data_IF_287716071169
#
_entry.id   IF_287716071169
#
_cell.length_a   1.000
_cell.length_b   1.000
_cell.length_c   1.000
_cell.angle_alpha   90.00
_cell.angle_beta   90.00
_cell.angle_gamma   90.00
#
_symmetry.space_group_name_H-M   'P 1'
#
loop_
_entity.id
_entity.type
_entity.pdbx_description
1 polymer ?
#
# COMPACT_ATOMS: atom_id res chain seq x y z
N UNK A 1 30.75 -11.52 8.10
CA UNK A 1 29.83 -11.38 9.10
C UNK A 1 29.58 -12.17 9.69
N UNK A 2 29.49 -12.08 11.31
CA UNK A 2 29.53 -12.92 12.42
C UNK A 2 28.07 -13.38 12.74
N UNK A 3 27.48 -14.64 12.87
CA UNK A 3 26.46 -15.20 13.05
C UNK A 3 25.73 -14.53 14.38
N UNK A 4 24.58 -14.00 14.14
CA UNK A 4 23.98 -13.33 15.49
C UNK A 4 23.58 -14.42 16.95
N UNK A 5 23.55 -14.24 18.25
CA UNK A 5 23.86 -15.06 19.25
C UNK A 5 22.08 -15.36 19.07
N UNK A 6 21.99 -16.73 20.05
CA UNK A 6 20.12 -16.89 19.73
C UNK A 6 19.55 -16.43 20.30
N UNK A 7 20.20 -15.95 21.86
CA UNK A 7 19.55 -15.52 22.68
C UNK A 7 18.48 -13.86 22.32
N UNK A 8 19.39 -13.07 21.37
CA UNK A 8 19.13 -11.91 20.57
C UNK A 8 17.84 -12.21 20.46
N UNK A 9 18.32 -13.00 19.31
CA UNK A 9 17.15 -13.28 18.02
C UNK A 9 15.40 -14.01 18.72
N UNK A 10 15.87 -14.48 19.85
CA UNK A 10 14.32 -14.66 20.76
C UNK A 10 13.68 -13.92 21.61
N UNK A 11 14.65 -12.72 21.97
CA UNK A 11 14.41 -11.79 22.38
C UNK A 11 13.67 -10.72 21.56
N UNK A 12 14.26 -10.84 20.38
CA UNK A 12 13.79 -9.88 19.38
C UNK A 12 12.36 -10.17 18.74
N UNK A 13 12.26 -11.38 18.63
CA UNK A 13 10.98 -12.02 18.21
C UNK A 13 9.50 -12.20 19.07
N UNK A 14 10.06 -12.46 20.68
CA UNK A 14 9.10 -12.14 21.71
C UNK A 14 8.85 -9.75 21.71
N UNK A 15 9.55 -9.55 21.65
CA UNK A 15 9.30 -8.00 21.12
C UNK A 15 8.55 -8.13 19.73
N UNK A 16 8.41 -8.34 18.83
CA UNK A 16 8.12 -8.37 17.59
C UNK A 16 6.49 -8.83 17.88
N UNK A 17 6.38 -10.08 18.66
CA UNK A 17 5.04 -10.41 18.98
C UNK A 17 4.16 -9.89 20.17
N UNK A 18 4.97 -8.83 20.61
CA UNK A 18 4.24 -7.94 21.78
C UNK A 18 3.74 -6.66 21.00
N UNK A 19 4.66 -5.95 20.17
CA UNK A 19 4.47 -4.80 18.92
C UNK A 19 3.51 -5.12 18.36
N UNK A 20 3.39 -6.34 17.75
CA UNK A 20 2.22 -6.73 16.54
C UNK A 20 1.06 -6.63 17.08
N UNK A 21 0.89 -6.96 18.49
CA UNK A 21 -0.45 -7.42 18.95
C UNK A 21 -1.22 -5.93 19.74
N UNK A 22 -0.24 -4.93 19.39
CA UNK A 22 -0.71 -3.49 19.92
C UNK A 22 -1.45 -2.75 19.29
N UNK A 23 -2.57 -1.78 19.93
CA UNK A 23 -3.23 -1.51 19.34
C UNK A 23 -2.41 -0.17 18.67
N UNK A 24 -2.92 0.15 17.22
CA UNK A 24 -2.39 1.16 16.51
C UNK A 24 -2.71 2.63 16.68
N UNK A 25 -1.36 3.10 16.96
CA UNK A 25 -1.17 4.60 17.15
C UNK A 25 -1.81 5.46 16.42
N UNK A 26 -2.54 6.89 16.49
CA UNK A 26 -2.42 8.26 15.80
C UNK A 26 -1.29 8.28 15.00
N UNK A 27 0.54 8.14 15.13
CA UNK A 27 1.50 8.86 15.46
C UNK A 27 1.97 7.58 14.10
N UNK A 28 1.82 6.07 14.17
CA UNK A 28 2.04 4.90 13.35
C UNK A 28 0.82 5.38 12.32
N UNK A 29 -0.12 5.83 11.92
CA UNK A 29 -1.14 6.17 11.06
C UNK A 29 -0.12 7.40 10.29
N UNK A 30 0.00 8.28 10.92
CA UNK A 30 0.47 9.62 10.33
C UNK A 30 2.42 9.09 9.69
N UNK A 31 2.86 8.58 10.10
CA UNK A 31 3.58 7.70 9.63
C UNK A 31 3.57 6.99 8.17
N UNK A 32 2.45 5.88 8.49
CA UNK A 32 2.48 5.38 6.94
C UNK A 32 1.83 6.14 5.82
N UNK A 33 0.82 7.14 6.59
CA UNK A 33 0.60 8.41 5.34
C UNK A 33 1.74 8.64 4.31
N UNK A 34 2.63 8.73 5.05
CA UNK A 34 3.61 10.17 4.88
C UNK A 34 4.87 9.05 4.06
N UNK A 35 4.53 7.85 4.01
CA UNK A 35 5.32 7.02 3.29
C UNK A 35 4.83 6.21 1.93
N UNK A 36 3.43 6.20 1.97
CA UNK A 36 2.52 5.81 0.86
C UNK A 36 2.55 7.03 0.07
N UNK A 37 2.39 8.28 0.81
CA UNK A 37 2.92 9.56 0.07
C UNK A 37 3.90 9.55 -0.72
N UNK A 38 5.15 9.10 -0.16
CA UNK A 38 6.36 9.32 -0.90
C UNK A 38 6.71 7.92 -1.79
N UNK A 39 6.49 7.38 -2.29
CA UNK A 39 6.40 6.15 -2.83
C UNK A 39 6.16 6.80 -4.39
N UNK A 40 5.54 7.64 -4.73
CA UNK A 40 4.75 8.24 -6.33
C UNK A 40 5.29 9.64 -5.63
N UNK A 41 6.06 10.10 -6.91
CA UNK A 41 5.98 11.69 -6.79
C UNK A 41 4.21 12.58 -7.56
N UNK A 42 4.05 12.93 -6.98
CA UNK A 42 2.97 14.05 -7.40
C UNK A 42 2.83 14.88 -8.69
N UNK A 43 3.05 14.21 -9.56
CA UNK A 43 3.29 15.01 -11.70
C UNK A 43 1.76 15.53 -11.49
N UNK A 44 2.00 16.92 -12.36
CA UNK A 44 0.91 17.77 -12.73
C UNK A 44 0.58 16.63 -13.69
N UNK A 45 -0.58 15.90 -14.57
CA UNK A 45 -0.44 15.50 -15.66
C UNK A 45 0.03 16.28 -16.53
N UNK A 46 1.27 15.50 -17.54
CA UNK A 46 1.61 16.05 -18.89
C UNK A 46 0.09 16.84 -19.92
N UNK A 47 1.05 17.76 -19.97
CA UNK A 47 0.05 18.45 -21.17
C UNK A 47 -0.88 17.60 -22.20
N UNK A 48 -1.91 17.76 -22.61
CA UNK A 48 -2.57 16.78 -23.59
C UNK A 48 -2.14 17.46 -24.54
N UNK A 49 -0.77 16.88 -25.77
CA UNK A 49 -0.71 17.80 -27.37
C UNK A 49 -0.02 16.20 -27.82
N UNK A 50 -0.63 15.39 -27.94
CA UNK A 50 -0.60 14.53 -29.27
C UNK A 50 -1.37 14.09 -30.10
N UNK A 51 -1.81 13.88 -30.81
CA UNK A 51 -2.86 13.05 -31.36
C UNK A 51 -2.64 12.06 -31.39
N UNK A 52 -3.82 11.23 -31.57
CA UNK A 52 -4.29 10.07 -31.22
C UNK A 52 -3.47 8.91 -32.79
N UNK A 53 -2.37 8.30 -32.24
CA UNK A 53 -2.19 7.44 -33.70
C UNK A 53 -2.66 5.94 -33.18
N UNK A 54 -3.57 5.76 -33.81
CA UNK A 54 -3.70 3.91 -34.45
C UNK A 54 -3.15 3.12 -34.06
N UNK A 55 -4.35 2.21 -33.43
CA UNK A 55 -3.67 0.49 -33.16
C UNK A 55 -2.86 -0.03 -33.68
N UNK A 56 -2.14 -0.47 -33.15
CA UNK A 56 -1.14 -1.79 -33.70
C UNK A 56 -1.07 -2.69 -32.75
N UNK A 57 -1.43 -3.84 -32.49
CA UNK A 57 -1.58 -4.98 -31.69
C UNK A 57 -0.01 -5.33 -32.26
N UNK A 58 1.08 -5.25 -30.89
CA UNK A 58 2.30 -6.57 -31.29
C UNK A 58 2.29 -7.41 -29.89
N UNK A 59 2.58 -8.26 -30.11
CA UNK A 59 2.32 -9.16 -29.00
C UNK A 59 3.69 -9.76 -28.01
N UNK A 60 3.29 -9.85 -26.78
CA UNK A 60 4.55 -10.16 -26.28
C UNK A 60 5.74 -9.63 -25.33
N UNK A 61 4.76 -9.29 -23.89
CA UNK A 61 5.65 -9.07 -22.47
C UNK A 61 4.35 -9.34 -21.77
N UNK A 62 4.39 -9.93 -20.37
CA UNK A 62 3.17 -10.48 -19.64
C UNK A 62 2.23 -8.90 -18.77
N UNK A 63 3.48 -8.07 -18.48
CA UNK A 63 3.00 -7.03 -17.80
C UNK A 63 3.92 -5.86 -17.97
N UNK A 64 3.64 -4.62 -18.82
CA UNK A 64 3.99 -3.34 -18.95
C UNK A 64 3.72 -2.54 -17.45
N UNK A 65 4.74 -2.05 -16.90
CA UNK A 65 4.83 -1.22 -16.03
C UNK A 65 3.87 -0.50 -15.57
N UNK A 66 2.31 -0.86 -15.12
CA UNK A 66 1.21 -0.40 -15.53
C UNK A 66 0.33 0.79 -14.47
N UNK A 67 1.26 0.60 -13.19
CA UNK A 67 0.52 1.26 -12.16
C UNK A 67 1.04 2.72 -12.36
N UNK A 68 1.64 3.08 -13.17
CA UNK A 68 2.01 4.51 -13.62
C UNK A 68 2.15 5.10 -14.74
N UNK A 69 2.08 4.16 -15.90
CA UNK A 69 1.85 4.39 -17.35
C UNK A 69 0.25 4.81 -17.50
N UNK A 70 -0.55 4.48 -17.04
CA UNK A 70 -2.29 4.25 -16.89
C UNK A 70 -2.90 5.13 -15.64
N UNK A 71 -2.47 6.65 -15.90
CA UNK A 71 -2.99 7.66 -15.29
C UNK A 71 -4.44 7.85 -16.31
N UNK A 72 -4.33 7.41 -17.17
CA UNK A 72 -5.56 7.37 -18.46
C UNK A 72 -7.21 6.91 -17.91
N UNK A 73 -7.13 5.87 -17.35
CA UNK A 73 -8.53 5.00 -16.91
C UNK A 73 -8.84 5.31 -16.00
N UNK A 74 -8.39 6.01 -15.08
CA UNK A 74 -9.23 5.64 -13.49
C UNK A 74 -9.68 7.13 -13.44
N UNK A 75 -11.17 6.84 -13.49
CA UNK A 75 -11.87 7.96 -12.99
C UNK A 75 -11.58 8.45 -11.65
N UNK A 76 -10.97 9.85 -12.00
CA UNK A 76 -10.95 10.70 -10.58
C UNK A 76 -12.37 11.31 -10.29
N UNK A 77 -12.54 11.06 -8.85
CA UNK A 77 -13.48 11.93 -8.42
C UNK A 77 -12.81 13.22 -8.47
N UNK A 78 -13.71 14.18 -8.97
CA UNK A 78 -13.05 15.54 -8.96
C UNK A 78 -12.07 15.85 -7.78
N UNK A 79 -10.96 16.29 -8.29
CA UNK A 79 -9.65 16.72 -7.65
C UNK A 79 -10.01 17.28 -5.47
N UNK A 80 -11.30 17.63 -5.57
CA UNK A 80 -11.80 18.59 -4.31
C UNK A 80 -12.60 17.82 -3.22
N UNK A 81 -12.32 16.10 -3.30
CA UNK A 81 -12.77 15.50 -2.65
C UNK A 81 -12.66 14.45 -2.08
N UNK A 82 -11.36 13.89 -2.39
CA UNK A 82 -10.54 12.78 -1.54
C UNK A 82 -10.52 12.85 0.18
N UNK A 83 -10.78 11.64 0.76
CA UNK A 83 -10.35 12.04 2.60
C UNK A 83 -8.31 12.05 2.34
N UNK A 84 -8.16 12.76 3.60
CA UNK A 84 -6.88 12.29 4.29
C UNK A 84 -6.68 11.27 4.10
N UNK A 85 -5.46 11.30 3.63
CA UNK A 85 -4.84 9.78 3.85
C UNK A 85 -4.73 9.12 5.37
N UNK A 86 -4.23 10.12 6.20
CA UNK A 86 -4.22 9.46 7.42
C UNK A 86 -5.68 9.09 8.01
N UNK A 87 -7.15 9.99 7.77
CA UNK A 87 -8.40 9.65 7.92
C UNK A 87 -8.90 8.12 7.36
N UNK A 88 -8.31 7.86 6.00
CA UNK A 88 -8.26 7.01 4.80
C UNK A 88 -8.03 5.88 5.72
N UNK A 89 -6.81 5.84 6.74
CA UNK A 89 -5.98 4.41 6.97
C UNK A 89 -6.67 4.53 8.15
N UNK A 90 -6.67 5.63 9.19
CA UNK A 90 -7.52 5.23 10.34
C UNK A 90 -9.06 4.53 10.04
N UNK A 91 -10.05 4.97 9.44
CA UNK A 91 -10.64 4.44 8.95
C UNK A 91 -11.18 2.62 8.83
N UNK A 92 -9.84 2.43 7.76
CA UNK A 92 -9.35 0.84 7.70
C UNK A 92 -8.90 0.12 8.77
N UNK A 93 -8.22 1.06 9.63
CA UNK A 93 -7.30 -0.21 11.35
C UNK A 93 -8.86 -0.27 11.70
N UNK A 94 -9.53 0.52 12.29
CA UNK A 94 -10.69 0.66 12.78
C UNK A 94 -12.42 0.11 12.19
N UNK A 95 -12.46 -0.11 11.51
CA UNK A 95 -13.19 -0.90 10.64
C UNK A 95 -12.70 -2.29 10.35
N UNK A 96 -11.53 -2.63 10.13
CA UNK A 96 -11.12 -4.17 9.63
C UNK A 96 -10.27 -4.39 11.20
N UNK A 97 -10.67 -4.07 12.17
CA UNK A 97 -9.77 -4.34 13.66
C UNK A 97 -8.45 -4.29 13.43
N UNK A 98 -7.81 -3.88 12.92
CA UNK A 98 -6.30 -4.27 12.53
C UNK A 98 -5.51 -3.41 13.60
N UNK A 99 -4.64 -4.99 13.94
CA UNK A 99 -3.39 -4.64 14.90
C UNK A 99 -2.12 -4.33 14.11
N UNK A 100 -1.20 -3.60 15.16
CA UNK A 100 -0.24 -3.41 13.98
C UNK A 100 0.96 -4.46 13.72
N UNK A 101 0.59 -5.46 13.96
CA UNK A 101 1.59 -6.21 12.89
C UNK A 101 1.50 -6.32 11.26
N UNK A 102 -0.36 -6.19 10.98
CA UNK A 102 -0.33 -5.93 9.53
C UNK A 102 0.17 -4.76 8.98
N UNK A 103 0.27 -3.53 9.77
CA UNK A 103 0.97 -2.33 9.47
C UNK A 103 2.05 -2.03 9.26
N UNK A 104 2.70 -3.08 9.89
CA UNK A 104 4.20 -3.15 9.93
C UNK A 104 4.17 -3.88 9.06
N UNK A 105 4.32 -5.02 8.35
CA UNK A 105 4.05 -5.74 7.21
C UNK A 105 3.96 -4.87 5.79
N UNK A 106 2.41 -3.74 5.85
CA UNK A 106 2.38 -3.05 4.80
C UNK A 106 3.23 -2.09 4.87
N UNK A 107 3.68 -1.71 5.66
CA UNK A 107 5.10 -0.74 5.56
C UNK A 107 6.54 -1.56 5.13
N UNK A 108 6.62 -2.52 4.94
CA UNK A 108 7.69 -3.53 4.53
C UNK A 108 7.24 -3.42 2.56
N UNK A 109 6.20 -3.89 2.81
CA UNK A 109 5.68 -4.00 1.07
C UNK A 109 5.76 -2.17 0.46
N UNK A 110 5.68 -1.34 0.98
CA UNK A 110 5.47 -0.03 0.68
C UNK A 110 6.83 0.37 0.34
N UNK A 111 8.01 -0.07 1.17
CA UNK A 111 9.41 0.30 1.01
C UNK A 111 10.17 -0.58 -0.36
N UNK A 112 9.29 -1.93 -0.69
CA UNK A 112 9.81 -2.30 -1.45
C UNK A 112 9.24 -2.13 -2.62
N UNK A 113 7.58 -1.82 -3.00
CA UNK A 113 7.67 -1.16 -3.84
C UNK A 113 7.85 -0.14 -4.54
N UNK A 114 8.55 1.21 -3.44
CA UNK A 114 9.09 2.24 -3.71
C UNK A 114 10.48 1.78 -4.30
N UNK A 115 11.37 0.67 -3.92
CA UNK A 115 12.39 0.41 -5.18
C UNK A 115 12.57 0.25 -5.95
N UNK A 116 11.10 -0.23 -6.51
CA UNK A 116 10.88 -1.17 -7.99
C UNK A 116 10.29 0.00 -8.58
N UNK A 117 9.38 0.93 -8.26
CA UNK A 117 9.53 2.18 -9.32
C UNK A 117 10.66 2.61 -9.18
N UNK A 118 10.52 3.39 -10.43
CA UNK A 118 11.86 4.01 -10.84
C UNK A 118 11.43 5.51 -10.09
N UNK A 119 12.44 6.69 -10.28
CA UNK A 119 11.79 7.72 -9.77
C UNK A 119 10.90 9.06 -10.20
N UNK A 120 10.87 8.40 -11.85
CA UNK A 120 10.48 9.02 -12.38
C UNK A 120 8.54 8.85 -12.95
N UNK A 121 8.53 7.59 -11.61
CA UNK A 121 7.28 7.54 -10.96
C UNK A 121 6.09 8.69 -10.37
N UNK A 122 5.44 8.87 -11.79
CA UNK A 122 4.04 10.31 -11.29
C UNK A 122 2.45 9.56 -10.93
N UNK A 123 2.44 9.37 -10.21
CA UNK A 123 1.08 9.51 -9.81
C UNK A 123 -0.22 10.27 -9.52
N UNK A 124 -1.49 9.79 -9.90
CA UNK A 124 -2.29 10.79 -9.20
C UNK A 124 -3.02 10.46 -7.93
N UNK A 125 -3.82 11.87 -7.68
CA UNK A 125 -3.98 12.16 -6.11
C UNK A 125 -4.60 11.07 -5.10
N UNK A 126 -5.26 10.33 -6.00
CA UNK A 126 -5.82 9.08 -5.08
C UNK A 126 -4.10 8.08 -4.87
N UNK A 127 -3.66 8.26 -6.03
CA UNK A 127 -2.50 7.05 -5.99
C UNK A 127 -1.77 6.44 -4.35
N UNK A 128 -1.84 7.48 -3.67
CA UNK A 128 -1.38 7.20 -2.38
C UNK A 128 -2.42 5.78 -0.98
N UNK A 129 -3.56 6.46 -1.64
CA UNK A 129 -4.79 5.37 -1.01
C UNK A 129 -4.93 3.81 -1.51
N UNK A 130 -4.97 4.23 -3.14
CA UNK A 130 -4.56 2.78 -3.83
C UNK A 130 -3.29 2.07 -3.32
N UNK A 131 -2.59 2.57 -3.26
CA UNK A 131 -1.41 1.25 -2.64
C UNK A 131 -0.93 1.10 -1.37
N UNK A 132 -1.13 2.08 -0.38
CA UNK A 132 -1.38 1.70 0.67
C UNK A 132 -2.83 0.69 0.98
N UNK A 133 -3.89 0.84 0.14
CA UNK A 133 -4.69 -0.37 0.39
C UNK A 133 -4.28 -1.93 -0.51
N UNK A 134 -3.65 -1.44 -1.39
CA UNK A 134 -3.27 -2.80 -1.87
C UNK A 134 -2.22 -3.42 -0.92
N UNK A 135 -1.12 -2.72 -0.37
CA UNK A 135 -0.26 -3.50 0.61
C UNK A 135 -0.89 -4.29 1.58
N UNK A 136 -1.95 -2.85 2.60
CA UNK A 136 -2.24 -3.60 3.62
C UNK A 136 -3.60 -5.27 3.18
N UNK A 137 -3.77 -5.15 1.82
CA UNK A 137 -4.68 -6.16 1.70
C UNK A 137 -3.77 -7.43 1.57
N UNK A 138 -2.50 -6.78 0.56
CA UNK A 138 -1.39 -8.07 0.64
C UNK A 138 -1.19 -8.70 1.73
N UNK A 139 -0.22 -7.75 2.66
CA UNK A 139 0.20 -8.02 4.07
C UNK A 139 -1.15 -9.20 4.91
N UNK A 140 -2.39 -8.99 5.04
CA UNK A 140 -3.20 -9.00 5.56
C UNK A 140 -3.63 -10.58 5.41
N UNK A 141 -3.16 -10.44 3.89
CA UNK A 141 -3.98 -12.20 3.28
C UNK A 141 -2.28 -12.86 3.12
N UNK A 142 -0.95 -12.28 3.88
CA UNK A 142 0.11 -13.03 3.67
C UNK A 142 0.01 -13.84 5.21
N UNK A 143 -0.54 -12.94 6.27
CA UNK A 143 -0.57 -12.99 7.60
C UNK A 143 -1.48 -14.22 8.42
N UNK A 144 -2.78 -14.00 7.32
CA UNK A 144 -3.88 -14.60 8.08
C UNK A 144 -4.50 -16.10 7.14
N UNK A 145 -4.62 -16.92 8.10
CA UNK A 145 -4.95 -18.02 7.05
C UNK A 145 -6.02 -18.32 6.59
N UNK A 146 -6.98 -17.28 6.95
CA UNK A 146 -8.56 -17.20 6.59
C UNK A 146 -8.92 -15.41 6.22
N UNK A 147 -8.39 -14.98 5.27
CA UNK A 147 -7.77 -13.32 5.79
C UNK A 147 -9.66 -13.07 4.66
N UNK A 148 -9.99 -11.66 5.14
CA UNK A 148 -11.08 -10.81 4.18
C UNK A 148 -10.93 -10.71 2.73
N UNK A 149 -11.66 -11.51 2.37
CA UNK A 149 -11.84 -11.48 0.53
C UNK A 149 -12.04 -10.13 0.07
N UNK A 150 -11.36 -9.84 -1.31
CA UNK A 150 -11.48 -8.47 -1.23
C UNK A 150 -12.65 -7.59 -1.66
N UNK A 151 -13.86 -8.61 -1.90
CA UNK A 151 -15.56 -8.11 -1.68
C UNK A 151 -15.72 -6.86 -0.48
N UNK A 152 -15.23 -7.34 1.08
CA UNK A 152 -14.93 -7.00 2.01
C UNK A 152 -14.05 -6.34 2.45
N UNK A 153 -12.85 -5.74 1.46
CA UNK A 153 -12.29 -4.69 1.73
C UNK A 153 -13.17 -3.42 0.85
N UNK A 154 -13.71 -3.68 0.00
CA UNK A 154 -14.52 -2.50 -0.46
C UNK A 154 -15.39 -1.54 0.36
N UNK A 155 -15.76 -2.62 1.68
CA UNK A 155 -16.48 -1.73 2.60
C UNK A 155 -15.62 -1.02 3.62
N UNK A 156 -14.82 -1.32 4.04
CA UNK A 156 -13.66 -1.01 5.02
C UNK A 156 -13.06 0.35 4.31
N UNK A 157 -12.82 0.20 3.15
CA UNK A 157 -12.18 1.00 2.42
C UNK A 157 -13.12 2.56 1.90
N UNK A 158 -14.03 2.26 2.03
CA UNK A 158 -15.32 3.12 1.76
C UNK A 158 -15.27 4.10 2.87
N UNK A 159 -14.79 5.64 2.32
CA UNK A 159 -15.06 6.71 3.41
C UNK A 159 -15.97 7.56 2.38
N UNK A 160 -16.60 8.19 3.84
CA UNK A 160 -18.17 8.72 2.93
C UNK A 160 -17.92 10.00 3.92
N UNK A 161 -18.36 11.61 3.70
CA UNK A 161 -18.67 12.52 4.76
C UNK A 161 -18.51 13.30 4.08
N UNK A 162 -19.28 14.59 5.01
CA UNK A 162 -19.97 16.09 4.17
C UNK A 162 -19.02 16.40 3.08
N UNK A 163 -17.86 16.07 3.29
CA UNK A 163 -16.82 16.87 2.25
C UNK A 163 -15.47 15.97 1.82
N UNK A 164 -15.76 14.78 1.84
CA UNK A 164 -15.02 13.66 0.93
C UNK A 164 -15.55 12.08 0.61
N UNK A 165 -15.48 11.88 -0.24
CA UNK A 165 -15.92 10.55 -0.77
C UNK A 165 -14.74 9.83 -1.55
N UNK A 166 -14.53 8.40 -0.43
CA UNK A 166 -13.74 7.70 -1.52
C UNK A 166 -14.37 6.03 -1.63
N UNK A 167 -14.65 5.69 -2.92
CA UNK A 167 -14.91 4.22 -3.18
C UNK A 167 -14.55 3.69 -3.96
N UNK A 168 -14.28 1.77 -3.28
CA UNK A 168 -13.18 1.22 -4.78
C UNK A 168 -14.17 0.44 -5.07
N UNK A 169 -14.73 -0.32 -6.19
CA UNK A 169 -15.46 -1.59 -6.63
C UNK A 169 -14.71 -2.14 -6.27
N UNK A 170 -15.01 -4.10 -6.07
CA UNK A 170 -14.14 -5.36 -6.08
C UNK A 170 -13.20 -5.53 -7.39
N UNK A 171 -13.62 -4.91 -8.64
CA UNK A 171 -12.63 -4.90 -9.35
C UNK A 171 -11.57 -4.09 -9.35
N UNK A 172 -11.95 -2.88 -8.62
CA UNK A 172 -10.63 -2.11 -8.44
C UNK A 172 -9.56 -2.63 -7.18
N UNK A 173 -10.26 -3.16 -6.05
CA UNK A 173 -9.19 -3.62 -5.47
C UNK A 173 -8.94 -5.17 -5.94
N UNK A 174 -9.28 -6.20 -6.75
CA UNK A 174 -8.64 -6.87 -7.21
C UNK A 174 -7.79 -6.61 -8.53
N UNK A 175 -7.48 -5.58 -9.03
CA UNK A 175 -6.58 -4.98 -9.75
C UNK A 175 -5.30 -4.30 -8.90
N UNK A 176 -5.80 -3.73 -7.94
CA UNK A 176 -4.62 -3.11 -7.15
C UNK A 176 -3.97 -3.62 -6.13
N UNK A 177 -4.28 -5.34 -5.76
CA UNK A 177 -3.50 -6.16 -5.13
C UNK A 177 -3.17 -7.28 -6.45
N UNK A 178 -3.56 -7.43 -7.33
CA UNK A 178 -2.76 -7.87 -8.86
C UNK A 178 -1.47 -7.53 -8.73
N UNK A 179 -1.74 -6.10 -9.32
CA UNK A 179 -0.56 -5.11 -10.04
C UNK A 179 0.17 -4.87 -8.73
N UNK A 180 0.33 -4.82 -7.49
CA UNK A 180 1.40 -4.85 -6.20
C UNK A 180 2.03 -6.29 -6.45
N UNK A 181 1.35 -7.16 -6.39
CA UNK A 181 2.55 -8.53 -6.28
C UNK A 181 3.07 -8.66 -7.12
N UNK A 182 2.49 -7.97 -9.32
CA UNK A 182 3.68 -8.25 -10.12
C UNK A 182 4.78 -7.10 -9.91
N UNK A 183 4.26 -5.95 -9.43
CA UNK A 183 5.33 -4.98 -9.03
C UNK A 183 6.88 -5.35 -8.46
N UNK A 184 6.45 -6.29 -7.29
CA UNK A 184 6.80 -6.89 -6.22
C UNK A 184 7.38 -8.01 -6.61
N UNK A 185 7.24 -8.57 -8.02
CA UNK A 185 7.65 -9.90 -8.63
C UNK A 185 7.60 -10.96 -7.98
N UNK A 186 6.32 -11.11 -7.22
CA UNK A 186 5.90 -12.25 -6.06
C UNK A 186 6.88 -12.01 -5.07
N UNK A 187 7.70 -11.31 -4.70
CA UNK A 187 8.98 -11.10 -4.02
C UNK A 187 7.36 -10.83 -2.16
N UNK A 188 6.86 -11.65 -1.61
CA UNK A 188 5.93 -11.47 -0.52
C UNK A 188 6.88 -11.60 0.55
N UNK A 189 7.80 -12.92 0.38
CA UNK A 189 8.48 -13.26 1.91
C UNK A 189 8.56 -12.26 2.79
N UNK A 190 8.44 -12.48 4.39
CA UNK A 190 8.84 -11.48 5.35
C UNK A 190 10.09 -11.66 6.25
N UNK A 191 10.86 -10.86 6.40
CA UNK A 191 12.05 -11.70 7.49
C UNK A 191 11.20 -11.37 8.80
N UNK A 192 11.97 -11.67 9.66
CA UNK A 192 11.92 -10.97 11.24
C UNK A 192 12.94 -9.63 11.25
N UNK A 193 13.74 -9.43 10.23
CA UNK A 193 14.74 -8.38 10.16
C UNK A 193 13.50 -7.32 9.98
N UNK A 194 13.32 -7.58 8.37
CA UNK A 194 12.10 -6.57 7.97
C UNK A 194 10.98 -6.03 8.50
N UNK A 195 10.97 -6.87 9.50
CA UNK A 195 9.36 -6.42 10.66
C UNK A 195 10.04 -5.69 11.78
N UNK A 196 11.18 -6.25 12.29
CA UNK A 196 12.13 -5.33 13.22
C UNK A 196 12.42 -4.05 12.53
N UNK A 197 12.88 -3.61 11.24
CA UNK A 197 13.27 -2.42 10.72
C UNK A 197 11.86 -1.88 10.29
N UNK A 198 10.73 -2.93 10.27
CA UNK A 198 9.70 -1.76 10.47
C UNK A 198 9.37 -1.25 11.64
N UNK A 199 9.35 -1.83 12.85
CA UNK A 199 8.69 -1.22 14.41
C UNK A 199 9.69 -0.58 14.39
N UNK A 200 11.16 -0.49 14.22
CA UNK A 200 11.86 0.75 14.61
C UNK A 200 11.53 1.98 14.31
N UNK A 201 11.32 1.91 13.21
CA UNK A 201 10.94 2.71 11.76
C UNK A 201 9.27 3.73 12.16
N UNK A 202 8.75 2.80 13.00
CA UNK A 202 7.58 3.29 13.53
C UNK A 202 7.93 3.85 15.16
N UNK A 203 8.14 3.53 15.71
CA UNK A 203 8.39 4.04 17.15
C UNK A 203 9.55 5.06 17.07
N UNK A 204 10.46 5.18 16.39
CA UNK A 204 11.48 6.49 16.37
C UNK A 204 11.13 7.56 16.09
N UNK A 205 9.79 8.60 16.58
CA UNK A 205 8.79 9.44 16.06
C UNK A 205 7.85 9.96 17.29
#
# INVERSE_FOLDING_TARGET
>A
MLPRSPTVDAFNQQALRHFGNQPVSSDMIAYLARIADRVVSHGSPPPLTSPCASLQQKDSTPFPSELLQYGACWYEPEKSRLPALEEFIANLVVSSELRALPLMSTLVYLNRLKSKLNTTAHGVSSTPHRIFLASLVVAVKFLDDSPPKNKHWVFHSSVQTATSALQFTQGDVNKMEAQLICHLDWDLTMSEQDLCAAKESMARR
#
